data_IF_861199762741
#
_entry.id   IF_861199762741
#
_cell.length_a   1.000
_cell.length_b   1.000
_cell.length_c   1.000
_cell.angle_alpha   90.00
_cell.angle_beta   90.00
_cell.angle_gamma   90.00
#
_symmetry.space_group_name_H-M   'P 1'
#
loop_
_entity.id
_entity.type
_entity.pdbx_description
1 polymer ?
2 water ?
#
# COMPACT_ATOMS: atom_id res chain seq x y z
N UNK A 28 14.12 1.95 9.98
CA UNK A 28 15.48 2.26 9.56
C UNK A 28 15.53 3.47 8.62
N UNK A 29 14.95 3.33 7.42
CA UNK A 29 14.66 4.49 6.55
C UNK A 29 13.35 4.26 5.79
N UNK A 30 12.28 4.04 6.56
CA UNK A 30 11.01 3.60 6.01
C UNK A 30 9.86 4.58 6.29
N UNK A 31 8.64 4.09 6.11
CA UNK A 31 7.43 4.78 6.53
C UNK A 31 6.59 3.81 7.35
N UNK A 32 6.17 4.23 8.53
CA UNK A 32 5.11 3.53 9.23
C UNK A 32 3.93 4.47 9.41
N UNK A 33 2.85 4.20 8.68
CA UNK A 33 1.66 5.06 8.76
C UNK A 33 0.46 4.36 9.35
N UNK A 34 -0.37 5.15 10.03
CA UNK A 34 -1.58 4.67 10.64
C UNK A 34 -2.70 5.64 10.28
N UNK A 35 -3.70 5.13 9.57
CA UNK A 35 -4.85 5.93 9.17
C UNK A 35 -6.11 5.11 9.32
N UNK A 36 -7.24 5.79 9.33
CA UNK A 36 -8.52 5.15 9.45
C UNK A 36 -9.07 4.86 8.06
N UNK A 37 -9.41 3.60 7.81
CA UNK A 37 -10.08 3.25 6.56
C UNK A 37 -11.53 3.70 6.63
N UNK A 38 -11.96 4.49 5.64
CA UNK A 38 -13.37 4.88 5.51
C UNK A 38 -14.19 3.85 4.75
N UNK A 39 -14.48 4.16 3.49
CA UNK A 39 -15.17 3.26 2.57
C UNK A 39 -14.22 2.29 1.90
N UNK A 40 -13.06 2.82 1.50
CA UNK A 40 -11.97 2.01 0.97
C UNK A 40 -10.64 2.63 1.34
N UNK A 41 -9.55 1.89 1.15
CA UNK A 41 -8.23 2.39 1.49
C UNK A 41 -7.75 3.46 0.48
N UNK A 42 -8.41 3.53 -0.68
CA UNK A 42 -8.06 4.50 -1.73
C UNK A 42 -6.67 4.33 -2.32
N UNK A 43 -6.14 3.11 -2.27
CA UNK A 43 -4.86 2.80 -2.91
C UNK A 43 -5.09 1.97 -4.17
N UNK A 44 -4.35 2.33 -5.21
CA UNK A 44 -4.30 1.58 -6.46
C UNK A 44 -2.96 0.85 -6.39
N UNK A 45 -2.93 -0.43 -6.74
CA UNK A 45 -1.71 -1.24 -6.56
C UNK A 45 -1.03 -1.69 -7.86
N UNK A 46 0.30 -1.76 -7.83
CA UNK A 46 1.09 -2.36 -8.92
C UNK A 46 2.08 -3.44 -8.43
N UNK A 47 2.46 -4.34 -9.34
CA UNK A 47 3.45 -5.37 -9.03
C UNK A 47 2.86 -6.69 -8.57
N UNK A 48 3.56 -7.35 -7.65
CA UNK A 48 3.11 -8.61 -7.08
C UNK A 48 4.16 -9.71 -7.15
N UNK A 49 4.01 -10.69 -6.26
CA UNK A 49 4.87 -11.89 -6.20
C UNK A 49 6.36 -11.61 -6.02
N UNK A 50 7.08 -11.66 -7.13
CA UNK A 50 8.54 -11.55 -7.16
C UNK A 50 8.94 -10.11 -6.84
N UNK A 51 8.43 -9.18 -7.63
CA UNK A 51 8.80 -7.75 -7.55
C UNK A 51 8.31 -7.01 -6.30
N UNK A 52 7.24 -7.50 -5.68
CA UNK A 52 6.64 -6.81 -4.52
C UNK A 52 5.44 -5.94 -4.88
N UNK A 53 4.73 -5.48 -3.85
CA UNK A 53 3.52 -4.69 -4.02
C UNK A 53 3.81 -3.21 -3.83
N UNK A 54 3.45 -2.43 -4.85
CA UNK A 54 3.73 -1.00 -4.92
C UNK A 54 2.44 -0.18 -4.98
N UNK A 55 2.50 1.02 -4.42
CA UNK A 55 1.41 1.98 -4.55
C UNK A 55 1.46 2.57 -5.95
N UNK A 56 0.42 2.30 -6.74
CA UNK A 56 0.33 2.85 -8.10
C UNK A 56 -0.47 4.15 -8.15
N UNK A 57 -1.30 4.37 -7.14
CA UNK A 57 -2.09 5.61 -7.02
C UNK A 57 -2.70 5.74 -5.64
N UNK A 58 -2.69 6.96 -5.11
CA UNK A 58 -3.33 7.28 -3.83
C UNK A 58 -4.39 8.35 -4.04
N UNK A 59 -5.64 8.01 -3.75
CA UNK A 59 -6.79 8.89 -3.98
C UNK A 59 -6.62 10.29 -3.37
N UNK A 60 -6.98 11.31 -4.15
CA UNK A 60 -6.92 12.71 -3.70
C UNK A 60 -7.49 12.90 -2.30
N UNK A 61 -6.71 13.54 -1.43
CA UNK A 61 -7.15 13.94 -0.08
C UNK A 61 -7.73 12.80 0.80
N UNK A 62 -7.38 11.54 0.51
CA UNK A 62 -7.86 10.41 1.31
C UNK A 62 -7.03 10.30 2.59
N UNK A 63 -7.53 9.55 3.60
CA UNK A 63 -6.67 9.38 4.77
C UNK A 63 -5.26 8.86 4.42
N UNK A 64 -5.17 7.98 3.42
CA UNK A 64 -3.88 7.40 3.02
C UNK A 64 -2.94 8.46 2.45
N UNK A 65 -3.48 9.36 1.64
CA UNK A 65 -2.73 10.53 1.16
C UNK A 65 -2.25 11.42 2.30
N UNK A 66 -3.17 11.82 3.17
CA UNK A 66 -2.86 12.76 4.25
C UNK A 66 -1.78 12.21 5.18
N UNK A 67 -1.72 10.89 5.27
CA UNK A 67 -0.74 10.23 6.11
C UNK A 67 0.60 10.09 5.38
N UNK A 68 0.61 10.42 4.09
CA UNK A 68 1.86 10.53 3.35
C UNK A 68 2.23 9.36 2.46
N UNK A 69 1.29 8.45 2.23
CA UNK A 69 1.50 7.37 1.27
C UNK A 69 1.45 7.95 -0.12
N UNK A 70 2.32 7.48 -1.00
CA UNK A 70 2.44 8.07 -2.34
C UNK A 70 2.84 7.07 -3.41
N UNK A 71 2.31 7.24 -4.61
CA UNK A 71 2.71 6.41 -5.75
C UNK A 71 4.22 6.10 -5.70
N UNK A 72 4.58 4.82 -5.73
CA UNK A 72 6.00 4.43 -5.74
C UNK A 72 6.55 3.96 -4.41
N UNK A 73 5.73 4.01 -3.36
CA UNK A 73 6.12 3.37 -2.09
C UNK A 73 5.92 1.90 -2.29
N UNK A 74 6.83 1.10 -1.74
CA UNK A 74 6.58 -0.33 -1.65
C UNK A 74 5.86 -0.61 -0.34
N UNK A 75 4.80 -1.41 -0.41
CA UNK A 75 4.10 -1.84 0.79
C UNK A 75 4.71 -3.14 1.31
N UNK A 76 5.21 -3.08 2.54
CA UNK A 76 5.97 -4.17 3.15
C UNK A 76 5.09 -5.01 4.05
N UNK A 77 4.11 -4.35 4.67
CA UNK A 77 3.27 -4.97 5.69
C UNK A 77 2.00 -4.14 5.87
N UNK A 78 0.87 -4.83 5.94
CA UNK A 78 -0.40 -4.19 6.26
C UNK A 78 -0.94 -4.84 7.52
N UNK A 79 -1.16 -4.02 8.55
CA UNK A 79 -1.39 -4.52 9.90
C UNK A 79 -0.29 -5.54 10.23
N UNK A 80 -0.66 -6.79 10.52
CA UNK A 80 0.33 -7.83 10.81
C UNK A 80 0.53 -8.84 9.69
N UNK A 81 0.26 -8.42 8.46
CA UNK A 81 0.43 -9.29 7.30
C UNK A 81 1.53 -8.78 6.38
N UNK A 82 2.58 -9.60 6.26
CA UNK A 82 3.68 -9.37 5.34
C UNK A 82 3.15 -9.30 3.92
N UNK A 83 3.58 -8.27 3.19
CA UNK A 83 3.14 -7.99 1.82
C UNK A 83 4.26 -8.11 0.79
N UNK A 84 5.33 -8.80 1.15
CA UNK A 84 6.53 -8.81 0.33
C UNK A 84 6.54 -9.92 -0.75
N UNK A 85 5.60 -10.87 -0.69
CA UNK A 85 5.45 -11.92 -1.72
C UNK A 85 3.99 -12.36 -1.87
N UNK A 86 3.14 -11.43 -2.28
CA UNK A 86 1.71 -11.68 -2.37
C UNK A 86 1.24 -11.40 -3.79
N UNK A 87 0.32 -12.22 -4.29
CA UNK A 87 -0.22 -11.96 -5.63
C UNK A 87 -1.12 -10.72 -5.61
N UNK A 88 -0.91 -9.85 -6.59
CA UNK A 88 -1.60 -8.56 -6.63
C UNK A 88 -3.10 -8.70 -6.33
N UNK A 89 -3.76 -9.67 -6.96
CA UNK A 89 -5.20 -9.91 -6.75
C UNK A 89 -5.59 -10.31 -5.31
N UNK A 90 -4.70 -10.98 -4.58
CA UNK A 90 -4.97 -11.22 -3.17
C UNK A 90 -4.75 -9.96 -2.36
N UNK A 91 -3.71 -9.20 -2.71
CA UNK A 91 -3.44 -7.90 -2.08
C UNK A 91 -4.63 -6.94 -2.22
N UNK A 92 -5.24 -6.91 -3.41
CA UNK A 92 -6.36 -6.01 -3.67
C UNK A 92 -7.53 -6.39 -2.77
N UNK A 93 -7.89 -7.68 -2.79
CA UNK A 93 -9.00 -8.18 -1.98
C UNK A 93 -8.78 -7.97 -0.47
N UNK A 94 -7.55 -8.21 0.00
CA UNK A 94 -7.22 -8.05 1.42
C UNK A 94 -7.46 -6.61 1.85
N UNK A 95 -7.00 -5.66 1.04
CA UNK A 95 -7.30 -4.24 1.24
C UNK A 95 -8.80 -3.93 1.23
N UNK A 96 -9.54 -4.52 0.28
CA UNK A 96 -11.00 -4.40 0.30
C UNK A 96 -11.62 -5.03 1.55
N UNK A 97 -11.04 -6.15 1.99
CA UNK A 97 -11.57 -6.90 3.13
C UNK A 97 -11.27 -6.28 4.50
N UNK A 98 -10.39 -5.29 4.54
CA UNK A 98 -10.16 -4.54 5.78
C UNK A 98 -11.46 -3.88 6.22
N UNK A 99 -11.78 -3.96 7.53
CA UNK A 99 -13.10 -3.53 7.99
C UNK A 99 -13.25 -2.01 7.91
N UNK A 100 -14.43 -1.56 7.49
CA UNK A 100 -14.72 -0.15 7.28
C UNK A 100 -14.77 0.58 8.61
N UNK A 101 -14.15 1.76 8.67
CA UNK A 101 -14.12 2.54 9.91
C UNK A 101 -13.02 2.14 10.90
N UNK A 102 -12.18 1.17 10.53
CA UNK A 102 -11.09 0.74 11.42
C UNK A 102 -9.72 1.27 11.00
N UNK A 103 -8.84 1.37 11.99
CA UNK A 103 -7.47 1.84 11.81
C UNK A 103 -6.62 0.81 11.06
N UNK A 104 -5.92 1.28 10.04
CA UNK A 104 -5.00 0.47 9.26
C UNK A 104 -3.60 0.96 9.57
N UNK A 105 -2.67 0.02 9.71
CA UNK A 105 -1.27 0.34 9.88
C UNK A 105 -0.51 -0.21 8.68
N UNK A 106 0.22 0.65 7.97
CA UNK A 106 0.96 0.22 6.79
C UNK A 106 2.43 0.53 6.96
N UNK A 107 3.26 -0.49 6.76
CA UNK A 107 4.70 -0.33 6.73
C UNK A 107 5.10 -0.21 5.26
N UNK A 108 5.83 0.85 4.92
CA UNK A 108 6.19 1.09 3.53
C UNK A 108 7.59 1.62 3.38
N UNK A 109 8.11 1.54 2.16
CA UNK A 109 9.38 2.16 1.84
C UNK A 109 9.37 2.75 0.44
N UNK A 110 9.80 4.00 0.34
CA UNK A 110 9.81 4.70 -0.93
C UNK A 110 10.81 4.05 -1.88
N UNK A 111 10.30 3.47 -2.96
CA UNK A 111 11.14 2.83 -3.96
C UNK A 111 10.72 3.33 -5.34
N UNK A 112 10.92 4.63 -5.57
CA UNK A 112 10.53 5.28 -6.83
C UNK A 112 11.23 4.69 -8.04
N UNK A 113 12.54 4.50 -7.93
CA UNK A 113 13.32 4.01 -9.06
C UNK A 113 12.91 2.61 -9.48
N UNK A 114 12.87 1.69 -8.52
CA UNK A 114 12.43 0.32 -8.77
C UNK A 114 11.01 0.34 -9.31
N UNK A 115 10.17 1.18 -8.71
CA UNK A 115 8.77 1.30 -9.13
C UNK A 115 8.65 1.68 -10.60
N UNK A 116 9.39 2.71 -11.00
CA UNK A 116 9.32 3.23 -12.37
C UNK A 116 9.72 2.14 -13.36
N UNK A 117 10.68 1.31 -12.96
CA UNK A 117 11.08 0.15 -13.77
C UNK A 117 10.01 -0.94 -13.72
N UNK A 118 9.39 -1.10 -12.55
CA UNK A 118 8.45 -2.19 -12.27
C UNK A 118 7.15 -2.14 -13.06
N UNK A 119 6.61 -0.94 -13.24
CA UNK A 119 5.28 -0.77 -13.86
C UNK A 119 5.18 -1.29 -15.30
N UNK A 120 6.26 -1.88 -15.80
CA UNK A 120 6.32 -2.48 -17.13
C UNK A 120 6.46 -4.00 -17.06
#
# INVERSE_FOLDING_TARGET
MGSSHHHHHHSSGGTENLYFQGHMILRPSMKLVKFRKGDSVGLRLAGGNDVGIFVAGVLEDSPAAKEGLEEGDQILRVNNVDFTNIIREEAVLFLLDLPKGEEVTILAQKKKDVYRRIVESDVG
#
